data_IF_473883545394
#
_entry.id   IF_473883545394
#
_cell.length_a   1.000
_cell.length_b   1.000
_cell.length_c   1.000
_cell.angle_alpha   90.00
_cell.angle_beta   90.00
_cell.angle_gamma   90.00
#
_symmetry.space_group_name_H-M   'P 1'
#
loop_
_entity.id
_entity.type
_entity.pdbx_description
1 polymer ?
#
# COMPACT_ATOMS: atom_id res chain seq x y z
N UNK A 1 -40.66 74.85 17.88
CA UNK A 1 -42.23 74.72 17.37
C UNK A 1 -41.56 75.01 15.37
N UNK A 2 -42.17 73.93 14.90
CA UNK A 2 -41.92 73.64 13.15
C UNK A 2 -40.75 73.66 12.08
N UNK A 3 -40.33 72.36 12.01
CA UNK A 3 -39.62 71.78 10.49
C UNK A 3 -40.37 72.47 9.20
N UNK A 4 -40.07 72.51 8.42
CA UNK A 4 -39.55 71.25 7.38
C UNK A 4 -39.07 72.42 6.31
N UNK A 5 -38.47 71.71 4.91
CA UNK A 5 -36.66 71.19 4.39
C UNK A 5 -36.09 72.45 3.59
N UNK A 6 -34.95 72.03 3.10
CA UNK A 6 -34.59 72.05 2.04
C UNK A 6 -33.98 71.18 1.65
N UNK A 7 -33.91 70.08 0.77
CA UNK A 7 -33.47 68.92 -0.16
C UNK A 7 -33.14 69.53 -1.29
N UNK A 8 -31.95 69.90 -1.50
CA UNK A 8 -31.31 69.82 -2.83
C UNK A 8 -29.38 69.94 -2.27
N UNK A 9 -29.18 68.66 -2.90
CA UNK A 9 -27.67 68.65 -2.99
C UNK A 9 -26.64 67.05 -3.23
N UNK A 10 -28.03 66.64 -4.79
CA UNK A 10 -27.20 65.35 -5.18
C UNK A 10 -27.51 65.25 -6.86
N UNK A 11 -28.12 66.70 -7.34
CA UNK A 11 -28.14 66.02 -8.47
C UNK A 11 -27.46 65.90 -10.04
N UNK A 12 -26.44 66.00 -9.20
CA UNK A 12 -25.05 65.79 -10.64
C UNK A 12 -24.06 65.08 -10.07
N UNK A 13 -24.46 63.79 -9.88
CA UNK A 13 -23.23 62.54 -9.65
C UNK A 13 -23.82 61.11 -9.83
N UNK A 14 -25.13 61.25 -10.33
CA UNK A 14 -26.00 59.92 -10.59
C UNK A 14 -25.75 59.70 -12.13
N UNK A 15 -25.39 60.54 -13.46
CA UNK A 15 -25.58 60.05 -14.70
C UNK A 15 -24.04 60.09 -15.06
N UNK A 16 -23.06 59.85 -13.89
CA UNK A 16 -21.61 59.51 -14.38
C UNK A 16 -21.32 58.38 -13.95
N UNK A 17 -21.96 57.72 -13.02
CA UNK A 17 -21.76 56.62 -12.43
C UNK A 17 -22.36 55.02 -13.50
N UNK A 18 -23.97 55.76 -13.95
CA UNK A 18 -24.19 54.90 -15.36
C UNK A 18 -23.90 54.71 -16.13
N UNK A 19 -23.07 56.06 -16.87
CA UNK A 19 -22.34 55.64 -18.28
C UNK A 19 -20.93 55.09 -18.17
N UNK A 20 -20.31 54.68 -16.93
CA UNK A 20 -19.38 53.92 -16.62
C UNK A 20 -19.66 52.07 -16.98
N UNK A 21 -20.55 51.90 -16.86
CA UNK A 21 -21.04 50.66 -16.45
C UNK A 21 -21.61 49.48 -17.78
N UNK A 22 -21.64 50.98 -18.84
CA UNK A 22 -22.10 50.50 -20.15
C UNK A 22 -21.17 50.20 -21.34
N UNK A 23 -20.08 50.79 -21.07
CA UNK A 23 -18.83 50.39 -21.54
C UNK A 23 -17.76 49.25 -21.33
N UNK A 24 -17.97 48.57 -20.48
CA UNK A 24 -17.12 47.53 -19.46
C UNK A 24 -17.46 46.07 -20.44
N UNK A 25 -18.60 46.09 -20.99
CA UNK A 25 -18.81 44.49 -21.98
C UNK A 25 -18.43 45.01 -23.35
N UNK A 26 -17.41 44.82 -23.34
CA UNK A 26 -16.57 44.66 -24.68
C UNK A 26 -17.14 43.09 -24.82
N UNK A 27 -17.47 42.76 -25.74
CA UNK A 27 -17.93 41.08 -26.21
C UNK A 27 -16.43 40.47 -26.35
N UNK A 28 -16.05 39.73 -25.02
CA UNK A 28 -15.25 38.94 -25.19
C UNK A 28 -15.78 37.26 -25.66
N UNK A 29 -16.69 37.54 -26.42
CA UNK A 29 -17.61 35.61 -26.63
C UNK A 29 -16.58 35.30 -28.07
N UNK A 30 -15.32 35.60 -28.52
CA UNK A 30 -14.83 35.43 -29.75
C UNK A 30 -13.88 33.90 -29.36
N UNK A 31 -13.66 34.06 -28.09
CA UNK A 31 -12.38 32.48 -27.43
C UNK A 31 -12.84 32.09 -26.66
N UNK A 32 -14.65 31.61 -27.22
CA UNK A 32 -14.74 30.34 -26.70
C UNK A 32 -14.38 29.37 -27.66
N UNK A 33 -13.50 28.39 -27.40
CA UNK A 33 -13.43 27.10 -27.74
C UNK A 33 -14.61 26.69 -28.40
N UNK A 34 -14.60 26.08 -30.01
CA UNK A 34 -15.93 25.86 -30.97
C UNK A 34 -16.48 24.41 -30.84
N UNK A 35 -15.36 23.62 -29.81
CA UNK A 35 -14.78 22.29 -29.73
C UNK A 35 -13.85 22.05 -28.56
N UNK A 36 -14.87 21.44 -27.63
CA UNK A 36 -13.40 20.57 -26.48
C UNK A 36 -13.40 19.14 -26.95
N UNK A 37 -12.80 18.81 -25.98
CA UNK A 37 -12.71 16.85 -26.50
C UNK A 37 -13.79 16.46 -24.91
N UNK A 38 -13.92 15.57 -25.28
CA UNK A 38 -15.07 14.80 -24.65
C UNK A 38 -14.32 14.19 -23.22
N UNK A 39 -14.80 13.83 -22.14
CA UNK A 39 -14.28 13.63 -21.15
C UNK A 39 -13.25 12.26 -21.68
N UNK A 40 -14.63 11.10 -22.42
CA UNK A 40 -14.01 9.51 -23.13
C UNK A 40 -12.57 10.52 -23.96
N UNK A 41 -12.45 11.39 -24.96
CA UNK A 41 -11.21 11.30 -25.89
C UNK A 41 -10.46 11.22 -24.91
N UNK A 42 -10.44 12.45 -23.69
CA UNK A 42 -9.40 13.39 -22.85
C UNK A 42 -8.81 11.69 -22.57
N UNK A 43 -9.82 10.82 -21.83
CA UNK A 43 -9.34 9.21 -20.76
C UNK A 43 -8.34 8.14 -22.12
N UNK A 44 -8.99 8.09 -23.18
CA UNK A 44 -8.21 7.81 -24.50
C UNK A 44 -6.43 7.88 -24.64
N UNK A 45 -6.79 9.38 -25.06
CA UNK A 45 -5.55 10.45 -24.81
C UNK A 45 -4.47 9.95 -23.90
N UNK A 46 -4.96 10.03 -22.66
CA UNK A 46 -4.60 9.91 -21.09
C UNK A 46 -3.85 8.39 -21.09
N UNK A 47 -4.31 7.23 -21.75
CA UNK A 47 -3.68 6.00 -21.21
C UNK A 47 -3.10 5.68 -22.67
N UNK A 48 -3.39 5.69 -23.69
CA UNK A 48 -2.56 5.86 -25.02
C UNK A 48 -0.76 6.70 -24.72
N UNK A 49 -1.16 8.07 -23.71
CA UNK A 49 0.32 8.65 -23.52
C UNK A 49 0.49 7.68 -22.35
N UNK A 50 -0.02 7.13 -21.27
CA UNK A 50 0.66 6.73 -20.61
C UNK A 50 1.12 5.42 -21.27
N UNK A 51 0.94 4.61 -22.07
CA UNK A 51 0.76 3.05 -22.85
C UNK A 51 2.36 3.42 -23.54
N UNK A 52 2.41 5.08 -24.04
CA UNK A 52 3.97 5.34 -24.57
C UNK A 52 4.70 5.84 -23.39
N UNK A 53 4.68 5.44 -22.56
CA UNK A 53 5.87 6.05 -21.40
C UNK A 53 5.50 7.55 -21.20
N UNK A 54 4.89 8.46 -21.84
CA UNK A 54 4.91 9.81 -21.81
C UNK A 54 4.24 10.31 -20.61
N UNK A 55 4.21 10.04 -19.55
CA UNK A 55 3.72 10.26 -18.20
C UNK A 55 2.92 11.52 -18.08
N UNK A 56 4.09 12.35 -19.03
CA UNK A 56 3.95 14.26 -18.81
C UNK A 56 2.74 14.19 -19.28
N UNK A 57 2.47 13.88 -20.69
CA UNK A 57 1.54 13.96 -21.64
C UNK A 57 0.28 13.25 -21.03
N UNK A 58 -0.05 12.41 -20.39
CA UNK A 58 -0.87 11.31 -19.91
C UNK A 58 -1.32 12.30 -18.76
N UNK A 59 -0.71 12.99 -17.75
CA UNK A 59 -0.92 13.49 -16.86
C UNK A 59 -2.32 14.67 -17.23
N UNK A 60 -1.17 15.25 -18.28
CA UNK A 60 -2.29 16.56 -18.86
C UNK A 60 -3.80 16.35 -19.48
N UNK A 61 -3.81 15.30 -20.11
CA UNK A 61 -5.24 14.61 -20.64
C UNK A 61 -5.85 14.52 -19.19
N UNK A 62 -5.40 13.50 -18.43
CA UNK A 62 -6.30 12.84 -17.52
C UNK A 62 -6.66 14.05 -16.41
N UNK A 63 -5.61 14.94 -16.27
CA UNK A 63 -6.30 16.81 -15.41
C UNK A 63 -7.15 17.36 -16.30
N UNK A 64 -7.02 17.71 -17.65
CA UNK A 64 -8.34 18.21 -17.74
C UNK A 64 -9.71 17.47 -18.44
N UNK A 65 -9.95 15.64 -18.51
CA UNK A 65 -10.62 15.31 -17.97
C UNK A 65 -11.07 15.44 -16.25
N UNK A 66 -10.89 15.30 -15.27
CA UNK A 66 -10.97 15.38 -13.65
C UNK A 66 -11.65 17.30 -13.65
N UNK A 67 -11.07 18.55 -14.65
CA UNK A 67 -11.44 19.42 -14.51
C UNK A 67 -12.99 19.81 -16.18
N UNK A 68 -13.44 18.84 -16.28
CA UNK A 68 -14.58 18.40 -16.85
C UNK A 68 -15.61 17.72 -16.10
N UNK A 69 -15.35 16.88 -15.22
CA UNK A 69 -15.85 16.36 -13.93
C UNK A 69 -15.45 16.03 -12.83
N UNK A 70 -15.04 16.88 -11.76
CA UNK A 70 -14.32 16.28 -10.27
C UNK A 70 -15.08 15.10 -9.84
N UNK A 71 -16.03 14.36 -10.30
CA UNK A 71 -16.53 13.19 -9.85
C UNK A 71 -16.35 12.08 -10.77
N UNK A 72 -15.33 12.41 -11.47
CA UNK A 72 -14.90 11.11 -12.73
C UNK A 72 -13.89 10.38 -12.37
N UNK A 73 -14.27 9.38 -11.36
CA UNK A 73 -13.20 8.52 -10.91
C UNK A 73 -11.92 7.67 -11.34
N UNK A 74 -12.28 6.98 -13.00
CA UNK A 74 -11.26 6.88 -13.97
C UNK A 74 -10.52 8.14 -13.95
N UNK A 75 -10.56 8.96 -14.21
CA UNK A 75 -9.60 10.88 -13.77
C UNK A 75 -8.79 10.43 -13.11
N UNK A 76 -9.13 10.34 -11.67
CA UNK A 76 -8.04 10.10 -10.83
C UNK A 76 -7.31 9.07 -10.59
N UNK A 77 -7.87 7.53 -11.13
CA UNK A 77 -7.07 6.98 -11.17
C UNK A 77 -6.03 6.84 -12.39
N UNK A 78 -6.12 7.29 -13.30
CA UNK A 78 -5.07 7.52 -14.81
C UNK A 78 -4.02 8.96 -14.09
N UNK A 79 -4.73 9.76 -13.12
CA UNK A 79 -3.62 11.00 -12.53
C UNK A 79 -2.89 10.04 -11.41
N UNK A 80 -3.89 9.21 -10.21
CA UNK A 80 -2.64 8.17 -9.52
C UNK A 80 -1.44 7.23 -10.43
N UNK A 81 -1.88 6.59 -11.38
CA UNK A 81 -0.81 5.40 -11.83
C UNK A 81 0.11 5.99 -12.65
N UNK A 82 -0.47 7.78 -13.19
CA UNK A 82 1.00 8.59 -13.95
C UNK A 82 1.69 9.33 -12.74
N UNK A 83 1.40 9.72 -11.69
CA UNK A 83 2.16 10.04 -10.93
C UNK A 83 2.76 9.23 -10.35
N UNK A 84 2.78 8.07 -9.61
CA UNK A 84 3.01 6.82 -9.44
C UNK A 84 4.73 6.51 -10.65
N UNK A 85 4.61 6.44 -11.84
CA UNK A 85 5.48 6.58 -12.68
C UNK A 85 6.44 8.05 -12.71
N UNK A 86 6.18 8.92 -12.92
CA UNK A 86 6.79 10.17 -12.35
C UNK A 86 7.38 10.08 -11.15
N UNK A 87 7.22 9.23 -9.81
CA UNK A 87 7.88 8.99 -8.58
C UNK A 87 6.90 10.31 -8.31
N UNK A 88 6.45 10.97 -8.23
CA UNK A 88 5.20 11.90 -7.04
C UNK A 88 4.13 11.22 -6.18
N UNK A 89 4.87 10.52 -5.17
CA UNK A 89 4.17 9.43 -4.44
C UNK A 89 2.81 10.58 -3.70
N UNK A 90 3.54 11.66 -3.01
CA UNK A 90 2.67 12.75 -2.62
C UNK A 90 1.21 12.87 -3.41
N UNK A 91 1.38 12.68 -4.62
CA UNK A 91 0.78 13.28 -5.60
C UNK A 91 -0.20 11.85 -5.27
N UNK A 92 0.31 10.53 -6.09
CA UNK A 92 -0.05 9.64 -6.31
C UNK A 92 -1.43 9.22 -5.28
N UNK A 93 -1.46 9.14 -4.16
CA UNK A 93 -1.19 8.66 -2.57
C UNK A 93 -3.20 10.16 -2.71
N UNK A 94 -2.84 10.99 -3.05
CA UNK A 94 -4.27 11.91 -2.97
C UNK A 94 -4.53 11.41 -3.94
N UNK A 95 -4.49 11.67 -5.18
CA UNK A 95 -5.23 11.28 -6.02
C UNK A 95 -6.25 9.76 -6.20
N UNK A 96 -5.54 8.43 -5.32
CA UNK A 96 -6.07 7.49 -5.55
C UNK A 96 -6.80 7.36 -3.71
N UNK A 97 -6.78 8.51 -3.05
CA UNK A 97 -7.10 8.80 -1.88
C UNK A 97 -8.85 9.15 -1.90
N UNK A 98 -8.86 10.06 -3.08
CA UNK A 98 -9.86 10.46 -3.67
C UNK A 98 -11.07 9.25 -4.40
N UNK A 99 -10.37 8.44 -4.69
CA UNK A 99 -10.81 7.15 -5.08
C UNK A 99 -11.59 6.92 -3.93
N UNK A 100 -10.50 5.94 -2.73
CA UNK A 100 -11.37 5.04 -1.84
C UNK A 100 -12.14 5.87 -1.03
N UNK A 101 -12.21 7.26 -1.05
CA UNK A 101 -13.72 8.19 -0.24
C UNK A 101 -14.65 8.30 -1.31
N UNK A 102 -14.42 8.31 -2.75
CA UNK A 102 -15.93 9.16 -3.49
C UNK A 102 -16.08 7.46 -4.00
N UNK A 103 -15.74 6.35 -3.89
CA UNK A 103 -16.65 5.44 -4.90
C UNK A 103 -16.99 4.39 -3.84
N UNK A 104 -18.44 3.91 -4.49
CA UNK A 104 -19.19 3.39 -3.88
C UNK A 104 -18.63 2.35 -3.16
N UNK A 105 -18.84 1.32 -1.80
CA UNK A 105 -18.07 0.27 -2.40
C UNK A 105 -18.38 -1.11 -2.77
N UNK A 106 -20.02 -0.91 -2.89
CA UNK A 106 -20.58 -1.89 -3.65
C UNK A 106 -20.50 -2.34 -5.00
N UNK A 107 -20.55 -1.12 -5.78
CA UNK A 107 -20.52 -1.00 -6.95
C UNK A 107 -19.46 -0.06 -7.72
N UNK A 108 -18.39 0.34 -7.62
CA UNK A 108 -17.13 0.53 -7.41
C UNK A 108 -16.24 -0.13 -7.59
N UNK A 109 -15.87 -1.71 -6.94
CA UNK A 109 -14.84 -3.01 -6.59
C UNK A 109 -14.24 -2.59 -7.92
N UNK A 110 -14.19 -2.74 -8.91
CA UNK A 110 -12.83 -2.98 -9.68
C UNK A 110 -12.09 -1.43 -9.58
N UNK A 111 -12.61 -0.28 -10.09
CA UNK A 111 -11.90 0.90 -9.62
C UNK A 111 -11.06 1.37 -8.08
N UNK A 112 -11.51 0.07 -7.38
CA UNK A 112 -11.22 0.65 -6.16
C UNK A 112 -9.90 -0.19 -5.71
N UNK A 113 -10.27 -1.60 -6.09
CA UNK A 113 -9.19 -2.76 -6.34
C UNK A 113 -7.69 -1.94 -6.93
N UNK A 114 -8.32 -1.41 -8.02
CA UNK A 114 -6.90 -0.83 -9.13
C UNK A 114 -6.49 0.72 -7.73
N UNK A 115 -6.87 1.17 -7.75
CA UNK A 115 -6.54 2.19 -6.83
C UNK A 115 -5.47 1.62 -5.04
N UNK A 116 -6.24 0.83 -4.77
CA UNK A 116 -5.30 0.10 -3.41
C UNK A 116 -4.30 -0.82 -4.00
N UNK A 117 -4.19 -1.48 -5.53
CA UNK A 117 -2.93 -1.68 -6.16
C UNK A 117 -2.16 -0.62 -6.40
N UNK A 118 -3.05 0.64 -6.70
CA UNK A 118 -1.58 1.80 -6.98
C UNK A 118 -0.61 2.45 -5.96
N UNK A 119 -1.27 2.31 -4.65
CA UNK A 119 -1.17 2.86 -3.61
C UNK A 119 -0.24 1.94 -2.65
N UNK A 120 -0.79 0.71 -3.09
CA UNK A 120 0.86 -0.67 -2.60
C UNK A 120 1.86 -0.33 -3.55
N UNK A 121 1.87 -0.62 -5.10
CA UNK A 121 3.03 -0.05 -5.43
C UNK A 121 3.94 1.20 -5.26
N UNK A 122 2.76 2.65 -5.15
CA UNK A 122 3.34 3.41 -4.82
C UNK A 122 3.91 3.56 -3.39
N UNK A 123 3.85 3.09 -2.27
CA UNK A 123 4.32 2.91 -1.08
C UNK A 123 5.90 2.01 -1.15
N UNK A 124 5.52 1.26 -1.91
CA UNK A 124 6.84 0.36 -2.13
C UNK A 124 7.74 0.81 -3.29
N UNK A 125 7.26 1.48 -4.02
CA UNK A 125 8.48 2.45 -4.88
C UNK A 125 9.30 3.51 -4.00
N UNK A 126 8.40 4.07 -3.10
CA UNK A 126 8.96 5.23 -2.48
C UNK A 126 9.94 4.57 -1.34
N UNK A 127 9.68 3.87 -1.10
CA UNK A 127 10.22 2.75 0.39
C UNK A 127 11.59 2.68 -0.35
N UNK A 128 11.66 1.86 -1.37
CA UNK A 128 13.10 1.50 -2.04
C UNK A 128 13.79 2.43 -2.82
N UNK A 129 13.15 3.94 -3.02
CA UNK A 129 13.95 5.14 -3.01
C UNK A 129 14.00 5.85 -2.32
N UNK A 130 13.32 5.66 -1.45
CA UNK A 130 13.70 6.70 0.09
C UNK A 130 14.93 6.27 0.48
N UNK A 131 15.16 4.54 0.82
CA UNK A 131 15.44 3.84 0.94
C UNK A 131 17.25 4.04 0.78
N UNK A 132 17.41 3.65 -0.75
CA UNK A 132 18.43 4.20 -1.81
C UNK A 132 19.27 5.72 -1.78
N UNK A 133 17.98 6.65 -1.51
CA UNK A 133 18.59 7.97 -1.14
C UNK A 133 19.65 8.30 0.11
N UNK A 134 19.24 7.19 0.94
CA UNK A 134 19.47 6.96 2.47
C UNK A 134 19.32 8.83 3.48
N UNK A 135 18.32 8.93 3.19
CA UNK A 135 17.62 10.46 4.00
C UNK A 135 16.87 9.79 5.34
N UNK A 136 15.90 8.57 4.87
CA UNK A 136 14.79 8.17 5.80
C UNK A 136 15.81 7.18 7.27
N UNK A 137 14.84 7.73 8.31
CA UNK A 137 15.28 6.54 9.31
C UNK A 137 14.44 4.87 8.98
N UNK A 138 14.93 4.24 9.85
CA UNK A 138 13.77 2.70 9.68
C UNK A 138 12.57 2.61 9.86
N UNK A 139 11.73 3.78 10.91
CA UNK A 139 10.64 3.83 11.27
C UNK A 139 9.82 3.86 9.98
N UNK A 140 10.63 4.90 9.33
CA UNK A 140 9.41 5.79 8.07
C UNK A 140 9.64 4.69 6.80
N UNK A 141 10.87 3.80 6.32
CA UNK A 141 10.96 2.36 5.67
C UNK A 141 9.99 1.87 5.88
N UNK A 142 10.04 1.22 7.39
CA UNK A 142 9.03 0.01 7.82
C UNK A 142 7.49 0.89 7.84
N UNK A 143 6.98 1.91 7.77
CA UNK A 143 5.64 2.52 7.39
C UNK A 143 5.66 2.43 6.71
N UNK A 144 6.10 2.80 5.47
CA UNK A 144 6.00 2.01 3.86
C UNK A 144 5.59 1.00 3.42
N UNK A 145 6.52 -0.03 4.09
CA UNK A 145 6.04 -1.44 3.71
C UNK A 145 5.31 -2.26 4.36
N UNK A 146 4.51 -1.56 5.61
CA UNK A 146 3.49 -1.76 6.13
C UNK A 146 2.32 -1.17 5.48
N UNK A 147 2.20 -0.36 4.63
CA UNK A 147 1.34 1.05 4.21
C UNK A 147 1.21 -0.27 2.63
N UNK A 148 2.11 -0.32 1.87
CA UNK A 148 2.63 -1.42 0.77
C UNK A 148 1.78 -2.73 1.17
N UNK A 149 1.72 -3.20 2.31
CA UNK A 149 1.20 -4.39 2.44
C UNK A 149 -0.48 -4.57 2.64
N UNK A 150 -0.52 -3.81 3.80
CA UNK A 150 -2.08 -3.26 3.77
C UNK A 150 -2.93 -3.38 2.49
N UNK A 151 -2.48 -1.82 1.94
CA UNK A 151 -3.15 -1.80 0.62
C UNK A 151 -3.42 -3.01 -0.57
N UNK A 152 -2.11 -3.56 -0.65
CA UNK A 152 -1.98 -4.14 -1.54
C UNK A 152 -3.11 -6.07 -1.02
N UNK A 153 -3.25 -5.74 0.09
CA UNK A 153 -4.22 -7.35 1.02
C UNK A 153 -5.66 -6.66 0.89
N UNK A 154 -6.01 -5.18 0.99
CA UNK A 154 -6.84 -4.42 0.53
C UNK A 154 -7.56 -4.96 -1.09
N UNK A 155 -6.36 -4.67 -2.39
CA UNK A 155 -7.05 -4.69 -3.35
C UNK A 155 -7.21 -6.16 -3.82
N UNK A 156 -6.51 -7.11 -2.94
CA UNK A 156 -6.46 -8.44 -3.48
C UNK A 156 -7.99 -8.79 -2.57
N UNK A 157 -8.25 -8.76 -1.21
CA UNK A 157 -9.37 -9.03 -0.49
C UNK A 157 -10.77 -8.40 -1.45
N UNK A 158 -10.63 -7.39 -2.56
CA UNK A 158 -11.76 -6.43 -3.02
C UNK A 158 -11.55 -7.81 -4.23
N UNK A 159 -11.06 -7.85 -4.75
CA UNK A 159 -10.67 -8.98 -6.62
C UNK A 159 -9.19 -9.60 -6.12
N UNK A 160 -9.70 -10.91 -5.83
CA UNK A 160 -8.27 -11.91 -6.03
C UNK A 160 -7.77 -12.07 -7.00
N UNK A 161 -8.38 -11.82 -7.94
CA UNK A 161 -7.84 -12.03 -9.44
C UNK A 161 -7.48 -10.96 -10.19
N UNK A 162 -7.57 -9.22 -9.92
CA UNK A 162 -7.00 -8.40 -9.97
C UNK A 162 -6.20 -8.38 -11.29
N UNK A 163 -6.54 -7.83 -12.19
CA UNK A 163 -5.49 -7.58 -13.64
C UNK A 163 -5.91 -6.71 -14.18
N UNK A 164 -4.61 -5.30 -14.20
CA UNK A 164 -5.34 -3.90 -15.10
C UNK A 164 -4.27 -3.69 -15.92
N UNK A 165 -4.59 -5.12 -17.09
CA UNK A 165 -3.98 -5.10 -18.81
C UNK A 165 -4.28 -3.86 -19.17
N UNK A 166 -5.34 -3.14 -18.88
CA UNK A 166 -5.36 -1.90 -19.49
C UNK A 166 -4.25 -0.72 -19.60
N UNK A 167 -3.57 -0.70 -18.38
CA UNK A 167 -2.24 0.28 -18.31
C UNK A 167 -1.15 -0.47 -17.94
N UNK A 168 -1.14 -1.23 -16.84
CA UNK A 168 0.11 -1.69 -16.21
C UNK A 168 -0.04 -3.44 -16.51
N UNK A 169 0.24 -4.12 -17.80
CA UNK A 169 -0.05 -5.61 -18.12
C UNK A 169 1.21 -5.91 -17.46
N UNK A 170 1.30 -7.24 -16.28
CA UNK A 170 1.93 -7.57 -15.25
C UNK A 170 2.06 -7.53 -13.79
N UNK A 171 1.47 -6.36 -13.75
CA UNK A 171 1.04 -6.05 -12.28
C UNK A 171 0.02 -6.56 -12.00
N UNK A 172 -0.77 -7.61 -11.87
CA UNK A 172 -1.53 -7.95 -11.72
C UNK A 172 -1.82 -8.54 -10.06
N UNK A 173 -3.02 -9.87 -9.84
CA UNK A 173 -2.50 -9.84 -8.19
C UNK A 173 -1.16 -10.66 -7.64
N UNK A 174 -0.85 -11.34 -8.97
CA UNK A 174 0.92 -11.93 -9.01
C UNK A 174 2.24 -10.93 -8.38
N UNK A 175 1.77 -9.89 -8.93
CA UNK A 175 2.78 -9.28 -8.62
C UNK A 175 2.60 -8.01 -7.54
N UNK A 176 0.82 -8.54 -6.58
CA UNK A 176 1.31 -8.26 -5.42
C UNK A 176 1.54 -8.63 -4.33
N UNK A 177 1.77 -10.17 -4.68
CA UNK A 177 1.74 -10.70 -3.66
C UNK A 177 3.15 -11.21 -4.00
N UNK A 178 3.60 -10.93 -5.07
CA UNK A 178 5.52 -11.04 -4.84
C UNK A 178 5.67 -9.25 -4.61
N UNK A 179 5.11 -7.89 -4.56
CA UNK A 179 4.80 -6.87 -3.40
C UNK A 179 5.10 -7.06 -2.11
N UNK A 180 4.12 -7.95 -1.38
CA UNK A 180 3.94 -8.35 -0.39
C UNK A 180 5.01 -8.91 0.48
N UNK A 181 5.99 -10.01 -0.69
CA UNK A 181 6.79 -10.82 -0.33
C UNK A 181 7.83 -10.20 -0.15
N UNK A 182 8.24 -9.25 -1.20
CA UNK A 182 9.45 -8.15 -0.85
C UNK A 182 9.57 -7.32 0.46
N UNK A 183 8.02 -6.74 1.06
CA UNK A 183 7.87 -5.93 1.95
C UNK A 183 7.91 -6.59 3.17
N UNK A 184 8.01 -8.15 3.22
CA UNK A 184 8.12 -8.62 4.53
C UNK A 184 8.86 -9.25 4.61
N UNK A 185 9.90 -9.23 3.57
CA UNK A 185 11.29 -9.80 3.49
C UNK A 185 11.86 -8.85 4.29
N UNK A 186 11.97 -7.12 3.93
CA UNK A 186 12.33 -5.90 4.47
C UNK A 186 12.17 -6.05 5.90
N UNK A 187 11.08 -6.13 6.14
CA UNK A 187 10.67 -5.93 8.05
C UNK A 187 10.82 -7.36 8.59
N UNK A 188 11.55 -8.64 8.26
CA UNK A 188 12.19 -9.41 8.48
C UNK A 188 11.32 -10.31 9.18
N UNK A 189 9.87 -10.58 8.10
CA UNK A 189 9.00 -10.94 8.45
C UNK A 189 8.65 -12.33 7.67
N UNK A 190 10.03 -13.44 7.80
CA UNK A 190 10.10 -14.43 6.64
C UNK A 190 9.12 -15.57 6.22
N UNK A 191 8.48 -16.01 7.63
CA UNK A 191 7.00 -16.80 7.17
C UNK A 191 6.68 -15.97 6.41
N UNK A 192 5.70 -14.77 6.76
CA UNK A 192 5.05 -13.95 5.31
C UNK A 192 5.50 -13.63 4.18
N UNK A 193 6.57 -13.24 3.85
CA UNK A 193 7.60 -13.44 2.94
C UNK A 193 7.35 -14.88 2.07
N UNK A 194 7.26 -15.83 2.72
CA UNK A 194 7.36 -17.00 2.04
C UNK A 194 6.21 -17.48 1.78
N UNK A 195 4.98 -17.15 2.55
CA UNK A 195 3.52 -17.51 2.40
C UNK A 195 3.38 -16.60 1.22
N UNK A 196 3.85 -14.97 0.96
CA UNK A 196 3.14 -14.76 -0.39
C UNK A 196 4.15 -15.59 -2.16
N UNK A 197 5.45 -15.30 -0.74
CA UNK A 197 6.03 -15.97 -2.46
C UNK A 197 5.15 -17.13 -2.92
N UNK A 198 4.81 -18.21 -2.34
CA UNK A 198 4.44 -19.51 -2.18
C UNK A 198 3.12 -19.68 -3.10
N UNK A 199 2.33 -18.63 -3.18
CA UNK A 199 0.80 -18.09 -4.34
C UNK A 199 1.44 -18.03 -5.45
N UNK A 200 2.43 -17.30 -5.52
CA UNK A 200 3.42 -17.51 -6.66
C UNK A 200 4.41 -18.38 -7.71
N UNK A 201 5.47 -19.23 -6.91
CA UNK A 201 5.89 -20.05 -6.77
C UNK A 201 6.08 -21.45 -5.82
N UNK A 202 4.73 -21.78 -6.03
CA UNK A 202 4.52 -22.67 -4.73
C UNK A 202 5.69 -24.37 -4.30
N UNK A 203 6.71 -24.33 -5.20
CA UNK A 203 7.74 -25.38 -4.80
C UNK A 203 9.12 -24.79 -4.61
N UNK A 204 9.12 -23.05 -4.84
CA UNK A 204 10.34 -22.74 -4.20
C UNK A 204 10.45 -22.82 -2.99
N UNK A 205 9.58 -22.20 -1.97
CA UNK A 205 10.34 -22.29 -0.74
C UNK A 205 10.28 -23.92 -0.20
N UNK A 206 9.47 -25.13 -0.54
CA UNK A 206 10.05 -25.95 0.12
C UNK A 206 10.97 -26.61 -1.00
N UNK A 207 11.37 -26.07 -2.21
CA UNK A 207 12.88 -26.68 -2.25
C UNK A 207 14.04 -26.10 -1.39
N UNK A 208 13.64 -25.24 -1.38
CA UNK A 208 14.55 -24.45 -0.51
C UNK A 208 15.03 -24.91 0.65
N UNK A 209 13.67 -24.83 1.57
CA UNK A 209 13.96 -25.95 2.63
C UNK A 209 14.03 -27.21 2.76
N UNK A 210 14.45 -27.97 2.08
CA UNK A 210 14.78 -29.73 1.28
C UNK A 210 16.12 -29.15 1.47
N UNK A 211 16.76 -28.02 0.53
CA UNK A 211 18.56 -27.45 0.66
C UNK A 211 18.95 -27.43 2.28
N UNK A 212 18.14 -26.47 2.78
CA UNK A 212 19.34 -25.90 3.55
C UNK A 212 18.83 -26.59 5.39
N UNK A 213 17.07 -26.99 5.20
CA UNK A 213 17.08 -27.25 6.33
C UNK A 213 17.04 -29.05 7.04
N UNK A 214 17.19 -28.84 8.38
CA UNK A 214 16.81 -30.25 9.21
C UNK A 214 16.13 -30.08 9.72
N UNK A 215 14.95 -30.91 9.71
CA UNK A 215 13.75 -31.20 10.23
C UNK A 215 14.07 -31.70 12.22
N UNK A 216 13.49 -31.00 12.60
CA UNK A 216 13.25 -31.51 14.16
C UNK A 216 12.26 -31.66 14.28
N UNK A 217 12.03 -32.90 15.25
CA UNK A 217 10.58 -33.19 15.62
C UNK A 217 10.72 -33.42 17.12
N UNK A 218 9.55 -32.93 17.97
CA UNK A 218 9.37 -33.18 19.10
C UNK A 218 9.70 -32.33 20.33
N UNK A 219 11.05 -31.25 20.32
CA UNK A 219 11.47 -30.43 21.11
C UNK A 219 10.39 -29.86 22.13
N UNK A 220 11.00 -30.32 23.49
CA UNK A 220 10.40 -30.05 24.82
C UNK A 220 11.12 -28.85 25.32
N UNK A 221 10.19 -27.63 25.14
CA UNK A 221 11.00 -26.48 25.30
C UNK A 221 9.90 -25.76 26.70
N UNK A 222 10.52 -25.08 27.40
CA UNK A 222 9.96 -24.21 28.26
C UNK A 222 9.97 -22.58 27.85
N UNK A 223 8.94 -22.66 28.86
CA UNK A 223 8.54 -20.79 28.19
C UNK A 223 9.24 -19.80 29.07
N UNK A 224 9.87 -19.18 28.72
CA UNK A 224 10.58 -17.86 29.42
C UNK A 224 9.52 -16.81 29.04
N UNK A 225 9.98 -15.36 29.84
CA UNK A 225 9.43 -13.93 30.12
C UNK A 225 10.12 -13.08 30.13
N UNK A 226 9.66 -11.70 29.70
CA UNK A 226 10.27 -10.27 29.83
C UNK A 226 8.98 -9.65 30.01
N UNK A 227 9.79 -8.77 31.14
CA UNK A 227 8.36 -7.60 31.50
C UNK A 227 8.78 -6.30 31.41
N UNK A 228 8.23 -5.57 30.19
CA UNK A 228 8.80 -3.71 29.93
C UNK A 228 7.64 -3.33 30.29
N UNK A 229 7.35 -1.93 31.17
CA UNK A 229 6.80 -1.51 31.24
C UNK A 229 5.02 -1.72 31.17
N UNK A 230 4.83 -3.16 32.54
CA UNK A 230 3.82 -3.50 32.58
C UNK A 230 3.27 -4.77 31.65
N UNK A 231 3.55 -4.73 30.51
CA UNK A 231 3.41 -6.17 29.58
C UNK A 231 4.38 -6.65 29.75
N UNK A 232 3.96 -8.19 29.64
CA UNK A 232 4.58 -9.28 29.66
C UNK A 232 4.77 -9.72 28.58
N UNK A 233 6.06 -10.25 28.14
CA UNK A 233 6.01 -11.58 26.81
C UNK A 233 6.92 -12.38 26.89
N UNK A 234 5.78 -13.21 26.46
CA UNK A 234 6.12 -14.48 26.23
C UNK A 234 6.88 -15.76 25.53
N UNK A 235 7.92 -16.75 25.86
CA UNK A 235 8.74 -16.43 24.69
C UNK A 235 9.61 -18.21 24.72
N UNK A 236 9.96 -18.71 23.34
CA UNK A 236 10.07 -20.08 24.02
C UNK A 236 11.39 -19.73 23.19
N UNK A 237 12.70 -20.10 24.16
CA UNK A 237 13.63 -19.87 23.38
C UNK A 237 14.26 -20.90 22.69
N UNK A 238 15.10 -20.93 21.90
CA UNK A 238 15.75 -22.23 20.62
C UNK A 238 17.30 -21.93 21.27
N UNK A 239 17.77 -23.40 20.88
CA UNK A 239 19.12 -23.64 21.36
C UNK A 239 19.97 -23.24 20.44
N UNK A 240 19.40 -23.45 18.56
CA UNK A 240 20.15 -22.76 17.60
C UNK A 240 19.69 -21.44 17.12
N UNK A 241 20.57 -20.59 17.29
CA UNK A 241 20.40 -19.48 16.28
C UNK A 241 20.52 -19.56 14.71
N UNK A 242 19.31 -19.33 14.40
CA UNK A 242 18.79 -19.76 13.40
C UNK A 242 17.08 -18.78 12.27
N UNK A 243 16.81 -18.71 11.44
CA UNK A 243 15.70 -19.18 10.48
C UNK A 243 14.94 -20.50 10.89
N UNK A 244 13.87 -20.66 11.50
CA UNK A 244 12.89 -21.74 11.77
C UNK A 244 11.77 -21.29 11.47
N UNK A 245 11.73 -22.59 10.08
CA UNK A 245 10.44 -22.58 9.54
C UNK A 245 9.38 -23.84 10.70
N UNK A 246 8.45 -23.17 11.56
CA UNK A 246 7.35 -23.80 12.30
C UNK A 246 6.35 -24.49 11.75
N UNK A 247 6.22 -25.73 12.08
CA UNK A 247 5.15 -26.58 11.69
C UNK A 247 4.31 -27.24 12.84
N UNK A 248 4.88 -27.23 13.98
CA UNK A 248 3.72 -27.50 15.08
C UNK A 248 3.80 -26.67 16.22
N UNK A 249 3.20 -26.03 17.22
CA UNK A 249 3.53 -25.89 18.57
C UNK A 249 2.39 -26.08 19.58
N UNK A 250 2.45 -27.25 20.11
CA UNK A 250 1.26 -28.02 21.51
C UNK A 250 1.66 -27.39 22.48
N UNK A 251 0.71 -26.97 23.02
CA UNK A 251 0.93 -27.18 24.82
C UNK A 251 0.41 -28.25 25.36
N UNK A 252 1.49 -28.15 26.33
CA UNK A 252 1.40 -29.57 27.33
C UNK A 252 -0.21 -29.73 28.13
N UNK A 253 -0.48 -28.46 28.49
CA UNK A 253 -2.06 -28.20 28.58
C UNK A 253 -2.26 -27.98 27.43
N UNK A 254 -3.06 -29.39 27.29
CA UNK A 254 -4.44 -28.98 25.98
C UNK A 254 -5.67 -28.13 25.86
N UNK A 255 -6.01 -27.70 26.78
CA UNK A 255 -6.54 -26.44 27.22
C UNK A 255 -6.32 -25.18 27.06
N UNK A 256 -5.08 -24.86 26.92
CA UNK A 256 -4.39 -23.49 26.20
C UNK A 256 -4.17 -23.60 24.75
N UNK A 257 -4.90 -22.35 24.29
CA UNK A 257 -5.14 -22.09 22.89
C UNK A 257 -3.98 -20.74 22.68
N UNK A 258 -3.13 -21.13 21.62
CA UNK A 258 -1.66 -20.02 21.39
C UNK A 258 -1.92 -19.88 20.06
N UNK A 259 -1.38 -18.57 20.64
CA UNK A 259 -0.60 -18.04 18.48
C UNK A 259 0.46 -18.09 18.89
N UNK A 260 1.30 -17.87 17.54
CA UNK A 260 2.89 -17.23 17.96
C UNK A 260 3.20 -16.14 16.75
N UNK A 261 4.54 -15.68 16.65
CA UNK A 261 5.25 -14.99 16.38
C UNK A 261 6.42 -15.39 16.19
N UNK A 262 7.25 -15.10 15.03
CA UNK A 262 8.45 -15.54 15.26
C UNK A 262 10.07 -14.31 15.29
N UNK A 263 10.25 -14.16 16.17
CA UNK A 263 11.70 -13.55 16.34
C UNK A 263 12.80 -13.90 15.82
N UNK A 264 13.41 -13.11 14.63
CA UNK A 264 14.66 -13.70 14.22
C UNK A 264 15.75 -12.52 14.71
N UNK A 265 15.87 -11.71 15.20
CA UNK A 265 16.66 -10.76 15.71
C UNK A 265 17.02 -11.51 17.49
N UNK A 266 15.37 -12.23 17.98
CA UNK A 266 16.03 -12.54 19.42
C UNK A 266 16.37 -14.02 19.34
N UNK A 267 16.22 -14.78 18.29
CA UNK A 267 15.95 -16.45 17.97
C UNK A 267 14.85 -17.01 19.02
N UNK A 268 13.58 -16.03 18.72
CA UNK A 268 12.71 -16.65 20.11
C UNK A 268 12.05 -16.68 19.36
N UNK A 269 10.38 -17.45 20.18
CA UNK A 269 9.11 -17.47 19.36
C UNK A 269 8.14 -16.70 20.64
N UNK A 270 7.83 -15.90 19.93
CA UNK A 270 7.27 -15.02 21.03
C UNK A 270 5.47 -16.16 20.45
N UNK A 271 5.18 -16.20 21.94
CA UNK A 271 3.93 -16.82 22.31
C UNK A 271 2.71 -16.22 22.75
N UNK A 272 1.89 -16.13 22.13
CA UNK A 272 0.44 -15.18 22.17
C UNK A 272 -0.65 -15.89 22.94
N UNK A 273 -1.16 -15.80 24.32
CA UNK A 273 -2.30 -16.43 24.65
C UNK A 273 -3.43 -16.47 24.37
N UNK A 274 -4.81 -17.32 23.94
CA UNK A 274 -6.08 -16.86 23.63
C UNK A 274 -6.35 -15.72 24.64
N UNK A 275 -7.78 -15.02 24.60
CA UNK A 275 -8.30 -14.42 25.35
C UNK A 275 -9.03 -14.77 26.38
N UNK A 276 -8.23 -14.09 27.31
CA UNK A 276 -8.35 -14.21 28.68
C UNK A 276 -7.75 -15.49 29.52
N UNK A 277 -6.74 -16.03 28.99
CA UNK A 277 -6.08 -17.12 29.08
C UNK A 277 -4.49 -16.70 29.42
N UNK A 278 -4.09 -17.15 30.72
CA UNK A 278 -2.85 -16.46 31.43
C UNK A 278 -1.46 -17.88 30.84
N UNK A 279 -0.19 -16.99 30.76
CA UNK A 279 0.90 -18.51 30.99
C UNK A 279 1.79 -17.64 32.01
N UNK A 280 2.70 -18.99 32.38
CA UNK A 280 3.27 -19.09 33.12
C UNK A 280 4.75 -19.68 32.70
N UNK A 281 5.95 -18.96 33.67
CA UNK A 281 6.81 -19.64 33.24
C UNK A 281 7.65 -21.11 33.60
N UNK A 282 8.16 -21.75 32.66
CA UNK A 282 7.96 -23.18 32.36
C UNK A 282 7.05 -24.01 32.50
N UNK A 283 5.98 -23.76 31.84
CA UNK A 283 4.80 -24.33 30.70
C UNK A 283 5.37 -25.16 29.85
N UNK A 284 4.86 -26.27 29.66
CA UNK A 284 5.58 -26.89 28.58
C UNK A 284 5.36 -26.81 27.17
N UNK A 285 5.91 -26.75 26.13
CA UNK A 285 5.44 -26.97 24.99
C UNK A 285 6.66 -28.37 23.97
N UNK A 286 5.91 -28.82 22.85
CA UNK A 286 6.42 -29.82 22.47
C UNK A 286 6.17 -28.74 20.93
N UNK A 287 7.27 -28.40 20.56
CA UNK A 287 7.45 -27.34 19.03
C UNK A 287 8.36 -28.90 17.81
N UNK A 288 7.44 -28.42 17.11
CA UNK A 288 8.20 -29.14 15.70
C UNK A 288 8.89 -27.92 14.57
N UNK A 289 9.86 -28.27 13.91
CA UNK A 289 10.22 -27.27 13.01
C UNK A 289 11.29 -27.58 12.12
N UNK A 290 11.66 -26.83 10.80
CA UNK A 290 12.44 -27.05 10.13
C UNK A 290 13.66 -25.75 10.60
N UNK A 291 14.86 -26.56 10.88
CA UNK A 291 16.11 -25.29 11.48
C UNK A 291 17.02 -25.43 10.21
N UNK A 292 17.37 -23.89 9.41
CA UNK A 292 18.29 -24.12 8.45
C UNK A 292 19.63 -23.71 8.73
N UNK A 293 20.22 -24.53 8.58
CA UNK A 293 21.89 -24.57 8.91
C UNK A 293 22.50 -23.53 8.11
N UNK A 294 22.19 -23.13 6.94
CA UNK A 294 23.08 -22.06 5.57
C UNK A 294 22.07 -20.92 5.78
N UNK A 295 21.61 -20.14 6.92
CA UNK A 295 20.38 -18.97 6.85
C UNK A 295 21.41 -18.16 5.46
N UNK A 296 22.48 -17.28 5.76
CA UNK A 296 22.57 -16.64 4.83
C UNK A 296 22.60 -16.84 3.35
N UNK A 297 22.53 -18.14 3.20
CA UNK A 297 22.59 -18.99 1.76
C UNK A 297 20.82 -18.59 1.75
N UNK A 298 20.21 -19.00 2.26
CA UNK A 298 18.71 -19.31 2.32
C UNK A 298 18.00 -17.80 2.32
N UNK A 299 18.39 -17.12 3.29
CA UNK A 299 17.66 -15.78 2.53
C UNK A 299 18.33 -15.04 1.40
N UNK A 300 19.45 -15.60 1.30
CA UNK A 300 20.28 -14.50 -0.12
C UNK A 300 19.31 -15.29 -1.71
N UNK A 301 19.08 -16.72 -1.33
CA UNK A 301 18.28 -17.13 -2.82
C UNK A 301 16.74 -16.81 -2.37
N UNK A 302 16.28 -16.50 -1.68
CA UNK A 302 14.60 -16.07 -0.95
C UNK A 302 14.24 -14.44 -1.56
N UNK A 303 15.76 -13.61 -1.13
CA UNK A 303 15.65 -12.38 -2.04
C UNK A 303 16.12 -12.47 -3.31
N UNK A 304 16.88 -13.14 -3.67
CA UNK A 304 16.91 -13.18 -5.51
C UNK A 304 15.88 -13.42 -6.12
N UNK A 305 15.18 -14.95 -5.90
CA UNK A 305 13.77 -15.37 -6.19
C UNK A 305 12.88 -14.56 -6.42
N UNK A 306 12.20 -13.26 -5.38
CA UNK A 306 11.75 -12.77 -5.17
C UNK A 306 12.55 -11.48 -6.16
N UNK A 307 13.27 -11.02 -5.78
CA UNK A 307 13.67 -10.12 -7.21
C UNK A 307 13.52 -10.15 -8.46
N UNK A 308 14.18 -11.35 -8.92
CA UNK A 308 13.69 -11.98 -10.39
C UNK A 308 12.69 -12.16 -11.04
N UNK A 309 11.22 -12.44 -9.90
CA UNK A 309 9.90 -12.71 -10.36
C UNK A 309 9.08 -10.92 -10.63
N UNK A 310 9.78 -9.91 -9.34
CA UNK A 310 9.32 -8.82 -9.60
C UNK A 310 10.03 -8.08 -10.92
N UNK A 311 8.89 -8.07 -12.06
CA UNK A 311 9.01 -7.33 -13.42
C UNK A 311 8.30 -5.92 -13.33
N UNK A 312 8.89 -5.34 -13.08
CA UNK A 312 8.54 -3.07 -13.00
C UNK A 312 9.65 -2.61 -14.01
#
# INVERSE_FOLDING_TARGET
MKNFPQIIRYAGLAPLLLGLFLLGCSDQSEDIPTSFDSITLLMNQGWDAYAAGDFNTAETHFREANQRNAQHLPAYNGLGWTAVRLTNFTDAETQFSFITTLANPESDQDIRADAYAGLALSAAIERSVTEIGGEAGEEELNALARQSIDNADIALGIDPTYDPADHDPGFGAEGLHLLNAQNYFYLKEIENSEAALSVVDPEFVPNLLATYGTEVLDEATGLDSETAEGDTTWFLPLDNPGVHHFTSLVSADTTLDVEYLVDYEGSRILVIPGPDQGLAEGLGFTVDYVYIEAMAEYLYHLSQRIEELIEF
#
